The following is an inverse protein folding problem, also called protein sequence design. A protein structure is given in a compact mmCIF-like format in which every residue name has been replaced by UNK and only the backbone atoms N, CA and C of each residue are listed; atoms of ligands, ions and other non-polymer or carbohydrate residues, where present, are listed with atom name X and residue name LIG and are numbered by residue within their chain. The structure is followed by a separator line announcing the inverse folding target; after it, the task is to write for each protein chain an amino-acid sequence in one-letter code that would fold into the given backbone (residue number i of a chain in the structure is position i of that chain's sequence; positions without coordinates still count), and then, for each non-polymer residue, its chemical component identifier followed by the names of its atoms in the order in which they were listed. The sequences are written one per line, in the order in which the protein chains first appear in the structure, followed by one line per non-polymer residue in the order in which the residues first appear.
data_IF_940883877223
#
_entry.id   IF_940883877223
#
_cell.length_a   1.000
_cell.length_b   1.000
_cell.length_c   1.000
_cell.angle_alpha   90.00
_cell.angle_beta   90.00
_cell.angle_gamma   90.00
#
_symmetry.space_group_name_H-M   'P 1'
#
loop_
_entity.id
_entity.type
_entity.pdbx_description
1 polymer ?
#
# COMPACT_ATOMS: atom_id res chain seq x y z
N UNK A 1 12.08 0.55 2.05
CA UNK A 1 10.98 0.64 1.72
C UNK A 1 10.38 1.47 0.60
N UNK A 2 9.30 1.18 -0.45
CA UNK A 2 9.03 1.19 -1.52
C UNK A 2 7.61 2.22 -1.05
N UNK A 3 7.70 3.25 -1.00
CA UNK A 3 6.51 4.15 -0.07
C UNK A 3 4.82 3.78 -0.78
N UNK A 4 5.52 3.84 -2.25
CA UNK A 4 3.73 4.18 -3.13
C UNK A 4 3.57 3.10 -3.16
N UNK A 5 4.08 1.68 -3.61
CA UNK A 5 3.99 0.43 -3.37
C UNK A 5 2.99 0.32 -2.05
N UNK A 6 3.67 0.28 -0.86
CA UNK A 6 2.90 0.10 -0.01
C UNK A 6 1.46 1.19 0.00
N UNK A 7 1.67 2.28 0.10
CA UNK A 7 0.44 3.48 -0.34
C UNK A 7 -1.03 2.53 -1.66
N UNK A 8 -0.26 1.98 -2.58
CA UNK A 8 -1.18 1.22 -3.52
C UNK A 8 -1.60 0.46 -2.84
N UNK A 9 -1.01 -0.57 -2.23
CA UNK A 9 -1.65 -1.77 -1.58
C UNK A 9 -2.73 -2.13 -0.70
N UNK A 10 -2.11 -1.05 0.51
CA UNK A 10 -3.10 -0.56 1.53
C UNK A 10 -4.85 0.24 0.84
N UNK A 11 -4.25 1.16 -0.19
CA UNK A 11 -5.73 1.35 -0.59
C UNK A 11 -6.40 1.26 -1.64
N UNK A 12 -5.80 -0.24 -1.93
CA UNK A 12 -6.55 -1.37 -3.02
C UNK A 12 -7.45 -2.51 -1.85
N UNK A 13 -6.76 -2.88 -1.01
CA UNK A 13 -7.89 -3.14 0.54
C UNK A 13 -8.32 -2.38 1.00
N UNK A 14 -8.23 -1.24 1.16
CA UNK A 14 -9.06 -0.37 1.81
C UNK A 14 -10.32 0.16 0.99
N UNK A 15 -10.39 -0.04 -0.46
CA UNK A 15 -11.46 -0.14 -1.37
C UNK A 15 -12.13 -1.53 -1.34
N UNK A 16 -11.90 -2.67 -0.95
CA UNK A 16 -12.43 -3.86 -0.61
C UNK A 16 -12.87 -4.14 0.44
N UNK A 17 -12.82 -3.24 1.72
CA UNK A 17 -13.11 -3.17 2.58
C UNK A 17 -14.50 -1.84 2.27
N UNK A 18 -14.16 -0.84 1.73
CA UNK A 18 -15.50 0.29 1.73
C UNK A 18 -16.46 -0.35 0.09
N UNK A 19 -16.00 -1.90 -0.34
CA UNK A 19 -17.08 -2.01 -0.54
C UNK A 19 -18.08 -3.28 -0.31
N UNK A 20 -17.08 -3.62 1.12
CA UNK A 20 -18.23 -4.47 1.62
C UNK A 20 -18.64 -4.05 2.82
N UNK A 21 -18.32 -2.98 3.44
CA UNK A 21 -18.60 -2.16 4.62
C UNK A 21 -19.67 -0.78 4.27
N UNK A 22 -19.61 -0.47 3.13
CA UNK A 22 -20.32 1.23 2.69
C UNK A 22 -19.51 2.25 3.16
N UNK A 23 -18.55 1.70 4.12
CA UNK A 23 -17.57 3.04 4.89
C UNK A 23 -16.27 3.44 3.88
N UNK A 24 -17.03 5.02 2.98
CA UNK A 24 -15.50 4.99 2.51
C UNK A 24 -14.26 5.55 3.12
N UNK A 25 -14.39 5.89 4.66
CA UNK A 25 -13.31 6.42 5.17
C UNK A 25 -12.03 5.23 5.33
N UNK A 26 -12.47 3.65 5.23
CA UNK A 26 -11.86 2.54 5.50
C UNK A 26 -10.65 2.82 4.21
N UNK A 27 -10.75 3.59 3.18
CA UNK A 27 -9.46 3.66 2.04
C UNK A 27 -8.53 4.37 2.27
N UNK A 28 -8.63 5.98 3.00
CA UNK A 28 -7.31 6.31 3.20
C UNK A 28 -7.15 5.74 4.67
N UNK A 29 -8.21 4.94 5.56
CA UNK A 29 -7.35 4.64 6.35
C UNK A 29 -6.73 3.35 6.39
N UNK A 30 -6.88 2.10 5.27
CA UNK A 30 -6.13 1.32 5.00
C UNK A 30 -4.91 1.19 4.80
N UNK A 31 -4.77 2.53 3.65
CA UNK A 31 -3.21 3.48 3.40
C UNK A 31 -2.56 3.75 4.18
N UNK A 32 -3.21 4.47 5.23
CA UNK A 32 -2.20 4.89 6.09
C UNK A 32 -1.69 3.65 7.26
N UNK A 33 -2.66 3.11 7.23
CA UNK A 33 -2.04 1.23 8.06
C UNK A 33 -1.33 0.83 6.88
N UNK A 34 -1.23 1.00 5.94
CA UNK A 34 -0.28 0.16 5.29
C UNK A 34 1.31 0.95 4.77
N UNK A 35 1.31 2.22 5.83
CA UNK A 35 2.66 2.90 5.92
C UNK A 35 3.26 4.04 7.54
N UNK A 36 2.13 2.82 8.29
CA UNK A 36 1.81 3.60 9.76
C UNK A 36 3.24 2.57 10.62
N UNK A 37 3.58 0.87 10.08
CA UNK A 37 5.13 0.84 10.75
C UNK A 37 6.42 1.80 10.47
N UNK A 38 6.27 2.23 9.60
CA UNK A 38 7.43 2.64 8.77
C UNK A 38 7.26 3.94 9.33
N UNK A 39 6.23 5.00 9.40
CA UNK A 39 5.85 5.97 10.14
C UNK A 39 6.40 6.43 12.08
N UNK A 40 6.32 4.85 12.45
CA UNK A 40 6.76 5.02 13.63
C UNK A 40 7.86 4.42 13.91
N UNK A 41 8.48 3.07 13.17
CA UNK A 41 9.66 2.69 13.67
C UNK A 41 11.09 3.60 12.91
N UNK A 42 10.39 4.05 11.68
CA UNK A 42 12.02 4.42 11.19
C UNK A 42 12.06 6.03 11.90
N UNK A 43 11.74 7.00 12.52
CA UNK A 43 11.93 8.04 13.41
C UNK A 43 12.57 7.22 14.75
N UNK A 44 11.91 6.02 15.34
CA UNK A 44 12.23 5.38 16.48
C UNK A 44 13.40 4.92 16.66
N UNK A 45 13.40 4.53 15.70
CA UNK A 45 15.06 3.60 15.56
C UNK A 45 16.11 4.48 15.04
N UNK A 46 16.00 5.22 13.85
CA UNK A 46 17.21 5.94 13.32
C UNK A 46 17.53 7.07 13.94
N UNK A 47 16.87 7.89 14.44
CA UNK A 47 16.91 9.11 15.09
C UNK A 47 16.46 8.80 16.79
N UNK A 48 15.99 8.46 17.39
CA UNK A 48 15.89 8.08 19.11
C UNK A 48 16.93 7.49 19.47
N UNK A 49 16.52 6.27 18.59
CA UNK A 49 17.67 4.85 19.03
C UNK A 49 18.72 4.37 18.55
N UNK A 50 18.92 5.59 17.74
CA UNK A 50 20.18 5.45 16.89
C UNK A 50 21.74 4.92 17.46
N UNK A 51 21.96 5.38 18.85
CA UNK A 51 23.22 4.73 19.69
C UNK A 51 22.98 3.83 19.99
N UNK A 52 21.72 2.96 19.71
CA UNK A 52 21.67 1.54 20.85
C UNK A 52 21.45 0.36 19.56
N UNK A 53 19.69 0.85 18.53
CA UNK A 53 19.35 -0.54 17.70
C UNK A 53 19.35 0.35 16.32
N UNK A 54 19.55 1.57 15.81
CA UNK A 54 19.46 2.32 14.32
C UNK A 54 19.07 1.00 13.13
N UNK A 55 17.72 0.67 14.07
CA UNK A 55 17.06 -0.06 13.41
C UNK A 55 15.71 0.63 13.26
N UNK A 56 15.09 0.58 11.71
CA UNK A 56 13.77 1.31 11.34
C UNK A 56 12.39 -0.08 11.61
N UNK A 57 12.92 -1.66 11.86
CA UNK A 57 12.18 -2.40 11.90
C UNK A 57 12.11 -2.82 13.13
N UNK A 58 11.42 -2.67 14.30
CA UNK A 58 11.06 -2.08 15.86
C UNK A 58 9.50 -2.77 16.31
N UNK A 59 8.90 -1.97 16.71
CA UNK A 59 7.73 -2.49 17.35
C UNK A 59 6.53 -2.65 16.58
N UNK A 60 6.47 -1.75 15.78
CA UNK A 60 5.84 -2.14 14.76
C UNK A 60 5.15 -3.09 14.05
N UNK A 61 6.16 -3.17 13.49
CA UNK A 61 7.06 -4.48 12.41
C UNK A 61 6.85 -5.58 12.96
N UNK A 62 6.32 -5.53 14.13
CA UNK A 62 6.19 -7.02 15.20
C UNK A 62 4.65 -7.78 14.66
N UNK A 63 4.48 -8.71 15.12
CA UNK A 63 2.88 -9.22 15.42
C UNK A 63 1.84 -8.91 16.41
N UNK A 64 2.86 -9.23 17.22
CA UNK A 64 2.52 -8.05 18.63
C UNK A 64 1.55 -7.08 18.26
N UNK A 65 1.97 -6.22 17.37
CA UNK A 65 1.92 -4.83 17.46
C UNK A 65 0.36 -4.89 16.00
N UNK A 66 0.46 -5.63 15.48
CA UNK A 66 -0.63 -6.07 14.25
C UNK A 66 -1.46 -6.75 14.89
N UNK A 67 -1.23 -8.10 15.98
CA UNK A 67 -2.17 -8.16 16.82
C UNK A 67 -3.11 -7.44 17.88
N UNK A 68 -2.41 -6.33 18.23
CA UNK A 68 -3.02 -5.64 19.14
C UNK A 68 -3.70 -4.57 18.04
N UNK A 69 -4.00 -4.22 17.32
CA UNK A 69 -4.35 -3.16 16.22
C UNK A 69 -5.79 -4.26 15.54
N UNK A 70 -5.13 -5.15 15.34
CA UNK A 70 -6.41 -6.46 14.82
C UNK A 70 -7.30 -6.40 15.56
N UNK A 71 -7.21 -6.90 17.59
CA UNK A 71 -7.89 -6.87 18.04
C UNK A 71 -8.58 -5.54 18.29
N UNK A 72 -8.49 -4.77 18.44
CA UNK A 72 -8.96 -3.60 18.88
C UNK A 72 -9.47 -3.03 17.64
N UNK A 73 -9.22 -3.16 16.68
CA UNK A 73 -10.41 -3.13 15.03
C UNK A 73 -11.34 -4.01 15.34
N UNK A 74 -11.60 -5.50 15.18
CA UNK A 74 -12.44 -6.45 15.52
C UNK A 74 -12.92 -5.94 16.87
N UNK A 75 -12.70 -5.62 17.85
CA UNK A 75 -13.91 -5.27 19.02
C UNK A 75 -14.75 -3.78 18.61
N UNK A 76 -14.05 -3.06 17.65
CA UNK A 76 -14.52 -2.08 17.79
C UNK A 76 -15.60 -2.42 16.37
N UNK A 77 -15.48 -3.11 15.21
CA UNK A 77 -16.17 -3.33 14.35
C UNK A 77 -17.66 -4.24 15.57
N UNK A 78 -17.22 -5.05 16.32
CA UNK A 78 -18.47 -5.68 16.96
C UNK A 78 -19.37 -4.55 17.66
N UNK A 79 -18.92 -3.87 18.30
CA UNK A 79 -19.13 -3.15 19.01
C UNK A 79 -20.00 -2.15 18.70
N UNK A 80 -19.24 -0.98 17.74
CA UNK A 80 -19.52 -0.09 17.07
C UNK A 80 -19.89 -0.14 15.60
N UNK A 81 -19.94 -1.14 14.67
CA UNK A 81 -20.42 -1.33 13.46
C UNK A 81 -19.06 -0.71 12.44
N UNK A 82 -18.11 -0.15 13.02
CA UNK A 82 -16.98 0.22 12.22
C UNK A 82 -15.88 -0.59 11.76
N UNK A 83 -15.32 -0.33 10.36
CA UNK A 83 -14.56 -1.34 10.00
C UNK A 83 -13.00 -0.48 10.00
N UNK A 84 -12.86 0.92 10.44
CA UNK A 84 -12.41 1.51 10.10
C UNK A 84 -10.86 1.26 10.60
N UNK A 85 -10.76 0.68 11.82
CA UNK A 85 -9.71 0.58 12.57
C UNK A 85 -8.80 -1.29 12.28
N UNK A 86 -10.52 -1.92 12.13
CA UNK A 86 -9.77 -2.82 11.01
C UNK A 86 -9.10 -2.31 10.14
N UNK A 87 -9.58 -2.22 9.07
CA UNK A 87 -8.57 -1.05 7.71
C UNK A 87 -7.52 -1.12 7.91
N UNK A 88 -7.03 -0.52 9.37
CA UNK A 88 -5.85 0.16 9.66
C UNK A 88 -5.12 -1.04 9.73
N UNK A 89 -5.71 -2.02 10.33
CA UNK A 89 -4.83 -3.50 10.92
C UNK A 89 -4.49 -4.11 9.55
N UNK A 90 -5.67 -4.42 8.59
CA UNK A 90 -5.30 -4.85 7.12
C UNK A 90 -4.10 -4.05 6.38
N UNK A 91 -4.08 -2.95 6.26
CA UNK A 91 -3.10 -1.96 5.93
C UNK A 91 -1.42 -2.49 6.85
N UNK A 92 -1.39 -2.53 8.33
CA UNK A 92 -0.38 -2.62 8.43
C UNK A 92 0.48 -3.87 8.56
N UNK A 93 -0.75 -5.29 8.34
CA UNK A 93 -0.70 -6.33 8.08
C UNK A 93 0.05 -6.59 6.25
N UNK A 94 -0.43 -6.24 5.60
CA UNK A 94 0.16 -5.74 3.96
C UNK A 94 1.46 -5.46 4.37
N UNK A 95 2.01 -4.29 5.42
CA UNK A 95 2.96 -3.56 5.21
C UNK A 95 4.13 -4.73 5.44
N UNK A 96 3.56 -5.78 7.01
CA UNK A 96 4.69 -6.81 7.22
C UNK A 96 4.87 -7.45 6.64
N UNK A 97 3.79 -7.88 5.43
CA UNK A 97 3.77 -8.84 4.30
C UNK A 97 4.85 -8.42 3.16
N UNK A 98 4.40 -7.04 2.94
CA UNK A 98 5.62 -5.97 1.62
C UNK A 98 7.17 -5.86 2.25
N UNK A 99 7.67 -5.99 3.53
CA UNK A 99 8.45 -5.64 4.13
C UNK A 99 9.46 -6.87 4.36
N UNK A 100 8.26 -8.21 3.87
CA UNK A 100 9.22 -9.23 3.94
C UNK A 100 9.77 -10.09 5.19
N UNK A 101 8.84 -9.78 6.19
CA UNK A 101 9.47 -9.40 7.60
C UNK A 101 9.39 -11.05 8.36
N UNK A 102 9.18 -11.64 7.40
CA UNK A 102 9.02 -13.70 7.58
C UNK A 102 10.94 -13.48 7.85
N UNK A 103 11.41 -12.48 6.70
CA UNK A 103 13.09 -13.19 6.69
C UNK A 103 13.70 -12.40 7.98
N UNK A 104 13.18 -11.47 9.23
CA UNK A 104 13.95 -11.13 9.96
C UNK A 104 12.26 -11.70 11.50
N UNK A 105 12.73 -12.65 11.79
CA UNK A 105 11.59 -14.00 12.35
C UNK A 105 11.99 -13.11 14.06
N UNK A 106 13.07 -12.60 14.50
CA UNK A 106 12.99 -12.01 16.16
C UNK A 106 12.50 -10.87 15.72
N UNK A 107 12.56 -9.79 14.93
CA UNK A 107 11.51 -9.04 14.91
C UNK A 107 10.15 -9.13 15.09
N UNK A 108 9.74 -10.03 13.85
CA UNK A 108 8.38 -10.29 13.71
C UNK A 108 7.76 -11.15 14.62
N UNK A 109 8.28 -11.89 15.70
CA UNK A 109 7.72 -12.19 16.98
C UNK A 109 8.30 -11.83 18.04
N UNK A 110 9.01 -10.81 18.69
CA UNK A 110 9.18 -9.75 19.21
C UNK A 110 8.08 -9.76 20.18
N UNK A 111 8.14 -10.05 21.57
CA UNK A 111 9.15 -10.41 22.31
C UNK A 111 9.74 -11.91 22.49
N UNK A 112 9.09 -12.65 21.67
CA UNK A 112 8.88 -14.11 22.38
C UNK A 112 10.32 -14.60 21.81
N UNK A 113 11.03 -14.19 20.48
CA UNK A 113 12.15 -14.76 19.93
C UNK A 113 13.36 -14.31 20.67
N UNK A 114 13.53 -13.29 21.63
CA UNK A 114 14.38 -12.08 21.90
C UNK A 114 14.15 -10.59 21.73
N UNK A 115 15.25 -9.94 22.22
CA UNK A 115 15.64 -8.52 22.31
C UNK A 115 15.89 -8.11 20.44
N UNK A 116 15.67 -7.20 19.96
CA UNK A 116 15.68 -6.67 18.76
C UNK A 116 17.43 -6.69 18.36
N UNK A 117 17.87 -6.79 17.25
CA UNK A 117 18.96 -6.91 16.66
C UNK A 117 19.63 -5.57 16.02
N UNK A 118 20.19 -4.77 16.79
CA UNK A 118 21.14 -4.05 16.61
C UNK A 118 21.78 -3.82 15.01
N UNK A 119 21.66 -2.95 14.44
CA UNK A 119 22.39 -1.96 13.12
C UNK A 119 23.08 -1.25 12.76
N UNK A 120 23.63 -1.32 12.30
CA UNK A 120 24.38 0.66 11.96
C UNK A 120 24.07 0.62 10.11
N UNK A 121 23.42 1.94 10.13
CA UNK A 121 22.93 2.66 8.60
C UNK A 121 23.14 4.15 8.62
N UNK A 122 24.49 4.09 8.04
CA UNK A 122 24.77 5.74 7.86
C UNK A 122 24.18 6.12 7.01
N UNK A 123 23.45 7.29 7.29
CA UNK A 123 22.95 8.44 6.58
C UNK A 123 21.33 7.66 6.14
N UNK A 124 20.72 7.29 6.34
CA UNK A 124 19.60 5.83 6.15
C UNK A 124 18.81 6.85 5.36
N UNK A 125 18.37 8.06 5.80
CA UNK A 125 17.35 8.85 4.95
C UNK A 125 17.98 9.20 3.80
N UNK A 126 19.02 9.97 3.91
CA UNK A 126 19.60 10.00 2.59
C UNK A 126 19.27 9.22 0.80
N UNK A 127 19.92 7.97 1.74
CA UNK A 127 19.92 6.76 0.61
C UNK A 127 18.32 6.38 0.74
N UNK A 128 17.44 6.41 1.12
CA UNK A 128 16.28 5.92 1.49
C UNK A 128 15.27 7.13 0.78
N UNK A 129 15.30 8.30 0.30
CA UNK A 129 14.79 9.27 -0.66
C UNK A 129 16.07 9.27 -1.85
N UNK A 130 17.24 8.80 -1.68
CA UNK A 130 17.45 8.26 -3.10
C UNK A 130 16.87 7.52 -3.87
N UNK A 131 16.45 6.38 -2.94
CA UNK A 131 16.18 4.83 -3.68
C UNK A 131 14.30 5.00 -3.89
N UNK A 132 13.76 6.04 -3.48
CA UNK A 132 12.24 6.24 -3.21
C UNK A 132 12.38 7.20 -4.70
N UNK A 133 12.91 7.61 -4.88
CA UNK A 133 12.82 8.96 -6.14
C UNK A 133 13.38 8.18 -7.43
N UNK A 134 14.34 6.97 -7.14
CA UNK A 134 14.91 6.97 -8.56
C UNK A 134 14.28 5.37 -8.64
N UNK A 135 13.24 4.82 -8.35
CA UNK A 135 12.52 3.99 -8.27
C UNK A 135 10.75 4.31 -10.20
N UNK A 136 11.21 3.85 -11.10
CA UNK A 136 10.01 4.13 -11.80
C UNK A 136 8.67 3.86 -11.21
N UNK A 137 8.57 2.58 -10.55
CA UNK A 137 7.44 1.97 -10.24
C UNK A 137 6.99 2.44 -8.73
N UNK A 138 7.54 3.16 -8.35
CA UNK A 138 7.26 4.04 -7.49
C UNK A 138 5.90 5.45 -7.60
N UNK A 139 6.07 5.91 -8.76
CA UNK A 139 5.60 6.74 -9.86
C UNK A 139 3.97 6.43 -10.10
N UNK A 140 4.77 5.11 -10.73
CA UNK A 140 3.35 4.14 -11.06
C UNK A 140 2.38 4.06 -9.97
N UNK A 141 2.87 3.33 -8.87
CA UNK A 141 2.00 3.35 -7.52
C UNK A 141 1.63 4.61 -7.33
N UNK A 142 2.61 5.57 -7.33
CA UNK A 142 1.73 6.95 -6.42
C UNK A 142 0.58 7.61 -7.54
N UNK A 143 0.71 7.93 -8.60
CA UNK A 143 0.21 8.39 -9.51
C UNK A 143 -1.12 7.09 -9.98
N UNK A 144 -1.18 6.23 -9.33
CA UNK A 144 -2.45 4.95 -9.06
C UNK A 144 -3.16 5.13 -7.99
N UNK A 145 -2.88 5.60 -6.51
CA UNK A 145 -2.81 6.23 -5.66
C UNK A 145 -4.01 7.19 -5.45
N UNK A 146 -3.09 8.51 -6.36
CA UNK A 146 -4.14 9.92 -6.56
C UNK A 146 -4.86 9.66 -7.42
N UNK A 147 -5.28 8.96 -8.68
CA UNK A 147 -6.37 8.77 -9.54
C UNK A 147 -7.40 8.27 -8.70
N UNK A 148 -7.07 6.74 -7.78
CA UNK A 148 -7.81 6.34 -7.06
C UNK A 148 -8.89 7.29 -6.21
N UNK A 149 -7.85 7.84 -5.00
CA UNK A 149 -8.45 9.09 -4.30
C UNK A 149 -8.97 10.28 -4.78
N UNK A 150 -8.63 10.62 -6.04
CA UNK A 150 -9.24 11.88 -6.73
C UNK A 150 -10.75 11.50 -7.33
N UNK A 151 -10.64 9.83 -7.78
CA UNK A 151 -11.80 9.80 -8.58
C UNK A 151 -13.02 9.49 -7.20
N UNK A 152 -12.47 8.39 -6.35
CA UNK A 152 -13.30 8.34 -4.66
C UNK A 152 -13.57 9.83 -3.85
N UNK A 153 -13.13 10.58 -4.06
CA UNK A 153 -13.26 11.86 -3.27
C UNK A 153 -13.85 13.29 -3.81
N UNK A 154 -13.71 13.42 -5.61
CA UNK A 154 -14.46 14.28 -6.25
C UNK A 154 -15.34 14.78 -5.92
N UNK A 155 -16.29 14.46 -4.84
CA UNK A 155 -17.36 15.13 -4.37
C UNK A 155 -17.44 16.25 -3.15
N UNK A 156 -16.35 15.95 -2.46
CA UNK A 156 -15.78 16.63 -1.14
C UNK A 156 -14.75 17.94 -1.65
N UNK A 157 -14.00 17.59 -2.95
CA UNK A 157 -13.10 18.21 -3.54
C UNK A 157 -13.70 19.25 -4.57
N UNK A 158 -15.30 19.92 -4.20
CA UNK A 158 -16.02 20.47 -5.03
C UNK A 158 -15.81 20.44 -6.82
N UNK A 159 -16.22 21.21 -7.10
CA UNK A 159 -16.20 21.54 -8.24
C UNK A 159 -14.33 21.13 -9.05
N UNK A 160 -13.85 21.69 -8.62
CA UNK A 160 -12.39 21.15 -9.00
C UNK A 160 -11.98 19.87 -8.58
N UNK A 161 -12.46 19.19 -8.02
CA UNK A 161 -12.44 17.60 -7.32
C UNK A 161 -13.18 17.00 -8.77
N UNK A 162 -14.29 17.81 -8.81
CA UNK A 162 -15.32 16.98 -10.14
C UNK A 162 -14.64 17.35 -11.80
N UNK A 163 -13.75 18.59 -12.13
CA UNK A 163 -12.96 18.84 -12.95
C UNK A 163 -11.87 18.00 -13.30
N UNK A 164 -10.96 17.44 -11.81
CA UNK A 164 -9.88 17.14 -11.54
C UNK A 164 -10.24 15.42 -12.10
N UNK A 165 -11.28 14.91 -11.39
CA UNK A 165 -11.65 13.43 -11.89
C UNK A 165 -12.19 13.03 -13.49
N UNK A 166 -12.87 13.77 -13.94
CA UNK A 166 -12.70 13.80 -15.00
C UNK A 166 -11.51 14.01 -16.37
N UNK A 167 -11.12 14.76 -16.23
CA UNK A 167 -9.51 14.88 -16.56
C UNK A 167 -9.11 13.76 -16.51
N UNK A 168 -8.78 13.22 -15.68
CA UNK A 168 -7.82 11.63 -15.04
C UNK A 168 -8.82 10.62 -15.94
N UNK A 169 -10.05 10.43 -15.84
CA UNK A 169 -10.79 9.82 -16.22
C UNK A 169 -10.34 8.47 -17.66
N UNK A 170 -9.85 9.22 -18.37
CA UNK A 170 -9.70 8.91 -19.58
C UNK A 170 -8.16 7.89 -19.32
N UNK A 171 -7.46 8.41 -18.63
CA UNK A 171 -6.09 8.26 -17.94
C UNK A 171 -5.78 6.87 -17.39
N UNK A 172 -6.92 6.52 -16.62
CA UNK A 172 -6.96 5.49 -15.92
C UNK A 172 -6.70 4.07 -15.82
N UNK A 173 -7.61 3.62 -17.69
CA UNK A 173 -7.23 2.15 -17.83
C UNK A 173 -5.83 2.23 -18.34
N UNK A 174 -5.27 3.08 -19.17
CA UNK A 174 -3.62 3.17 -19.87
C UNK A 174 -3.14 3.49 -18.59
N UNK A 175 -3.29 3.88 -17.30
CA UNK A 175 -2.23 4.14 -16.22
C UNK A 175 -2.04 2.62 -15.65
N UNK A 176 -3.25 1.92 -15.35
CA UNK A 176 -3.70 0.53 -14.50
C UNK A 176 -3.06 -0.92 -15.93
N UNK A 177 -3.07 -0.04 -17.11
CA UNK A 177 -2.40 -1.33 -17.51
C UNK A 177 -0.90 -1.20 -17.93
N UNK A 178 -0.13 -0.05 -17.48
CA UNK A 178 1.18 0.65 -17.31
C UNK A 178 1.53 0.43 -16.47
N UNK A 179 1.33 -0.32 -15.10
CA UNK A 179 1.70 -0.72 -13.98
C UNK A 179 1.34 -2.11 -13.87
N UNK A 180 0.87 -2.81 -14.73
CA UNK A 180 0.76 -4.01 -14.80
C UNK A 180 1.84 -4.63 -15.63
N UNK A 181 1.94 -3.61 -17.09
CA UNK A 181 3.04 -4.11 -18.06
C UNK A 181 4.48 -3.45 -17.23
N UNK A 182 4.94 -3.12 -16.39
CA UNK A 182 5.80 -2.43 -15.83
C UNK A 182 6.21 -3.78 -14.90
N UNK A 183 5.11 -4.07 -14.07
CA UNK A 183 5.40 -5.03 -12.89
C UNK A 183 5.71 -6.39 -13.98
N UNK A 184 5.30 -6.87 -15.01
CA UNK A 184 5.73 -7.98 -15.96
C UNK A 184 7.28 -8.17 -16.15
N UNK A 185 7.58 -6.15 -16.49
CA UNK A 185 8.66 -6.19 -17.50
C UNK A 185 10.42 -6.31 -16.03
N UNK A 186 9.09 -6.14 -14.78
CA UNK A 186 10.40 -5.61 -13.34
C UNK A 186 10.83 -7.33 -13.03
N UNK A 187 9.85 -8.39 -13.41
CA UNK A 187 10.20 -9.73 -12.96
C UNK A 187 10.59 -10.18 -14.45
N UNK A 188 10.68 -9.87 -15.31
CA UNK A 188 10.97 -10.68 -16.65
C UNK A 188 12.33 -10.07 -16.88
N UNK A 189 13.02 -8.95 -16.21
CA UNK A 189 14.26 -8.41 -15.98
C UNK A 189 15.03 -9.59 -15.59
N UNK A 190 14.73 -10.25 -14.04
CA UNK A 190 15.57 -11.05 -13.51
C UNK A 190 15.95 -12.06 -13.88
N UNK A 191 15.57 -12.58 -15.22
CA UNK A 191 15.90 -13.75 -16.18
C UNK A 191 17.47 -13.20 -17.37
N UNK A 192 17.82 -11.40 -16.96
CA UNK A 192 18.60 -10.90 -17.57
C UNK A 192 19.48 -10.43 -16.74
N UNK A 193 19.25 -9.64 -15.93
CA UNK A 193 19.56 -9.29 -14.65
C UNK A 193 19.80 -10.01 -13.21
N UNK A 194 20.58 -10.50 -13.32
CA UNK A 194 20.55 -11.43 -11.77
C UNK A 194 20.64 -10.57 -11.11
N UNK A 195 20.11 -10.81 -9.59
CA UNK A 195 19.67 -10.07 -8.19
C UNK A 195 20.96 -9.89 -7.30
N UNK A 196 21.20 -8.98 -7.22
CA UNK A 196 22.99 -9.12 -6.30
C UNK A 196 22.79 -10.39 -5.15
N UNK A 197 21.31 -10.28 -4.36
CA UNK A 197 21.41 -11.24 -3.28
C UNK A 197 19.77 -11.98 -3.33
N UNK A 198 19.77 -12.84 -2.20
CA UNK A 198 18.47 -13.37 -1.97
C UNK A 198 17.68 -12.00 -1.32
N UNK A 199 18.21 -10.95 -0.61
CA UNK A 199 17.16 -9.58 -0.26
C UNK A 199 17.03 -8.45 -1.34
N UNK A 200 17.63 -8.56 -2.58
CA UNK A 200 17.23 -7.51 -3.71
C UNK A 200 16.64 -8.83 -4.48
N UNK A 201 16.78 -10.30 -5.21
CA UNK A 201 15.29 -10.83 -5.68
C UNK A 201 14.04 -10.65 -5.11
N UNK A 202 14.21 -10.95 -3.45
CA UNK A 202 12.50 -10.77 -2.71
C UNK A 202 12.09 -9.68 -2.89
N UNK A 203 13.18 -8.62 -2.81
CA UNK A 203 12.20 -7.11 -3.33
C UNK A 203 12.03 -6.72 -4.56
N UNK A 204 12.52 -7.21 -5.85
CA UNK A 204 12.26 -6.95 -7.28
C UNK A 204 11.54 -7.72 -7.27
N UNK A 205 10.66 -9.08 -6.50
CA UNK A 205 9.70 -9.98 -7.03
C UNK A 205 8.38 -9.51 -6.03
N UNK A 206 8.73 -9.05 -4.89
CA UNK A 206 7.55 -8.15 -4.18
C UNK A 206 7.12 -7.36 -5.27
N UNK A 207 7.94 -6.22 -5.33
CA UNK A 207 7.61 -4.79 -5.41
C UNK A 207 6.80 -5.06 -7.30
N UNK A 208 7.54 -5.78 -8.39
CA UNK A 208 6.75 -6.35 -9.29
C UNK A 208 5.91 -7.20 -9.56
N UNK A 209 5.45 -8.38 -8.65
CA UNK A 209 4.20 -8.70 -8.14
C UNK A 209 3.28 -7.72 -7.78
N UNK A 210 3.14 -6.74 -6.98
CA UNK A 210 2.38 -5.90 -6.34
C UNK A 210 2.40 -4.93 -7.88
N UNK A 211 3.16 -4.57 -8.68
CA UNK A 211 2.12 -4.09 -9.46
C UNK A 211 1.11 -5.02 -10.90
N UNK A 212 1.59 -6.14 -10.54
CA UNK A 212 0.96 -7.28 -11.72
C UNK A 212 -0.06 -7.23 -11.29
N UNK A 213 0.05 -7.24 -10.05
CA UNK A 213 -1.64 -7.76 -9.60
C UNK A 213 -2.44 -6.69 -9.13
N UNK A 214 -2.37 -5.68 -8.47
CA UNK A 214 -2.69 -3.98 -8.27
C UNK A 214 -3.04 -3.59 -9.49
N UNK A 215 -2.15 -3.67 -10.78
CA UNK A 215 -2.47 -3.22 -12.18
C UNK A 215 -3.69 -4.08 -12.68
N UNK A 216 -3.78 -5.81 -12.59
CA UNK A 216 -4.88 -6.59 -13.14
C UNK A 216 -6.12 -6.28 -12.04
N UNK A 217 -6.02 -6.08 -10.76
CA UNK A 217 -7.13 -5.56 -9.93
C UNK A 217 -8.04 -4.72 -10.35
N UNK A 218 -7.07 -3.49 -10.59
CA UNK A 218 -7.53 -2.00 -11.30
C UNK A 218 -7.85 -2.16 -12.42
N UNK A 219 -7.25 -2.77 -13.36
CA UNK A 219 -8.04 -3.04 -14.42
C UNK A 219 -9.29 -3.59 -15.21
N UNK A 220 -9.14 -4.67 -14.11
CA UNK A 220 -10.74 -5.86 -13.77
C UNK A 220 -11.97 -4.87 -13.19
N UNK A 221 -11.59 -3.96 -12.38
CA UNK A 221 -12.37 -2.81 -11.55
C UNK A 221 -12.68 -1.75 -12.58
N UNK A 222 -12.42 -1.49 -13.64
CA UNK A 222 -12.70 -0.48 -14.67
C UNK A 222 -13.32 -0.94 -15.47
N UNK A 223 -13.10 -2.52 -15.80
CA UNK A 223 -14.09 -2.61 -17.15
C UNK A 223 -15.83 -3.32 -16.11
N UNK A 224 -15.53 -3.76 -14.91
CA UNK A 224 -16.73 -4.23 -13.95
C UNK A 224 -17.62 -2.83 -14.51
N UNK A 225 -17.30 -1.17 -14.27
CA UNK A 225 -17.92 -0.18 -14.19
C UNK A 225 -18.03 0.29 -15.03
N UNK A 226 -17.90 -0.35 -16.20
CA UNK A 226 -18.50 0.06 -17.86
C UNK A 226 -19.44 -1.27 -18.03
N UNK A 227 -21.05 -1.18 -17.63
CA UNK A 227 -21.71 -1.84 -18.22
C UNK A 227 -21.98 -1.11 -19.60
N UNK A 228 -22.25 -1.28 -20.70
CA UNK A 228 -23.04 -1.62 -21.70
C UNK A 228 -23.53 -0.34 -22.25
N UNK A 229 -23.04 0.49 -22.92
CA UNK A 229 -22.99 1.17 -23.96
C UNK A 229 -23.75 0.70 -24.92
N UNK A 230 -24.94 0.27 -25.41
CA UNK A 230 -25.94 -0.28 -26.36
C UNK A 230 -27.19 -0.77 -26.05
N UNK A 231 -28.07 -0.10 -25.53
CA UNK A 231 -29.62 -0.04 -26.07
C UNK A 231 -30.34 1.48 -25.71
N UNK A 232 -30.89 2.34 -26.91
CA UNK A 232 -31.44 2.79 -26.28
C UNK A 232 -32.31 3.37 -25.29
N UNK A 233 -32.55 3.77 -24.44
CA UNK A 233 -33.94 5.02 -23.92
C UNK A 233 -33.75 5.26 -22.58
N UNK A 234 -34.40 6.40 -22.73
CA UNK A 234 -34.18 7.62 -21.72
C UNK A 234 -34.89 7.19 -19.82
N UNK A 235 -34.39 7.47 -18.80
CA UNK A 235 -34.52 7.39 -17.47
C UNK A 235 -33.24 7.62 -16.34
N UNK A 236 -33.92 7.88 -15.25
CA UNK A 236 -32.83 9.13 -14.82
C UNK A 236 -32.00 8.26 -13.82
N UNK A 237 -30.74 9.03 -13.00
CA UNK A 237 -29.56 8.49 -12.32
C UNK A 237 -30.35 7.48 -10.70
N UNK A 238 -29.49 6.59 -10.54
CA UNK A 238 -29.33 6.49 -9.28
C UNK A 238 -27.60 5.63 -8.83
N UNK A 239 -27.40 6.51 -8.07
CA UNK A 239 -26.38 6.52 -7.27
C UNK A 239 -25.14 5.22 -7.30
#
# INVERSE_FOLDING_TARGET
MLVFCHLLIGTAIGLMVYRLSGVRAAVPLAALGAILPDIIDKPLGHIFLQGTLDSGRIYAHTLLFLGLVAVAGLAAWKAKGTPLLAAVALGAGSHLLLDGMWANPTTLFWPALGPFTPYHYPDYFGNAVIVELSSPLEWLFALSCVVILTALYRDKLGSRGQEAACWVRPYRGPLFFLLLAAGVVAVAALMVIPPADLMDLQNRLIAGGCAIVGGWFLLMREREVKPQTNSSETGPDLL
#
